data_IF_635554232692
#
_entry.id   IF_635554232692
#
_cell.length_a   1.000
_cell.length_b   1.000
_cell.length_c   1.000
_cell.angle_alpha   90.00
_cell.angle_beta   90.00
_cell.angle_gamma   90.00
#
_symmetry.space_group_name_H-M   'P 1'
#
loop_
_entity.id
_entity.type
_entity.pdbx_description
1 polymer ?
#
# COMPACT_ATOMS: atom_id res chain seq x y z
N UNK A 1 6.04 -14.00 -12.67
CA UNK A 1 5.00 -13.65 -13.62
C UNK A 1 5.22 -12.30 -13.38
N UNK A 2 5.01 -11.22 -14.44
CA UNK A 2 5.01 -9.87 -14.13
C UNK A 2 3.51 -9.11 -14.68
N UNK A 3 3.14 -8.17 -13.59
CA UNK A 3 2.15 -7.56 -14.32
C UNK A 3 2.08 -6.66 -14.71
N UNK A 4 1.40 -6.63 -15.74
CA UNK A 4 1.12 -5.56 -16.56
C UNK A 4 -0.51 -5.49 -16.84
N UNK A 5 -0.68 -4.26 -17.23
CA UNK A 5 -2.21 -3.95 -17.55
C UNK A 5 -2.52 -4.39 -18.59
N UNK A 6 -3.90 -4.87 -19.16
CA UNK A 6 -4.32 -6.10 -19.95
C UNK A 6 -3.43 -7.83 -19.72
N UNK A 7 -2.56 -7.98 -19.11
CA UNK A 7 -1.96 -9.21 -18.97
C UNK A 7 -2.75 -10.10 -18.38
N UNK A 8 -1.66 -10.94 -18.12
CA UNK A 8 -2.63 -12.62 -17.83
C UNK A 8 -2.71 -12.56 -16.39
N UNK A 9 -2.50 -11.28 -15.41
CA UNK A 9 -2.89 -11.06 -13.99
C UNK A 9 -4.28 -10.72 -13.83
N UNK A 10 -4.81 -9.69 -14.84
CA UNK A 10 -6.05 -8.87 -14.81
C UNK A 10 -6.65 -9.82 -15.39
N UNK A 11 -6.17 -10.49 -16.80
CA UNK A 11 -7.45 -11.13 -17.56
C UNK A 11 -8.28 -12.86 -16.97
N UNK A 12 -7.00 -13.23 -15.57
CA UNK A 12 -7.11 -14.95 -15.22
C UNK A 12 -7.55 -14.86 -14.02
N UNK A 13 -6.80 -14.12 -13.39
CA UNK A 13 -6.50 -14.09 -11.85
C UNK A 13 -7.98 -12.94 -11.28
N UNK A 14 -7.71 -11.95 -11.75
CA UNK A 14 -9.12 -10.91 -11.55
C UNK A 14 -10.58 -11.16 -11.18
N UNK A 15 -10.80 -12.17 -11.76
CA UNK A 15 -12.45 -12.81 -11.85
C UNK A 15 -12.32 -13.62 -10.93
N UNK A 16 -11.22 -14.17 -10.12
CA UNK A 16 -10.93 -15.17 -8.82
C UNK A 16 -11.10 -14.34 -7.66
N UNK A 17 -11.11 -13.09 -7.28
CA UNK A 17 -10.86 -12.42 -5.99
C UNK A 17 -11.76 -11.75 -5.44
N UNK A 18 -12.37 -11.51 -4.49
CA UNK A 18 -13.18 -11.42 -3.61
C UNK A 18 -13.90 -9.98 -4.64
N UNK A 19 -15.35 -10.07 -4.99
CA UNK A 19 -15.69 -9.19 -5.27
C UNK A 19 -16.19 -7.95 -4.39
N UNK A 20 -16.57 -6.75 -4.44
CA UNK A 20 -16.03 -5.64 -3.58
C UNK A 20 -15.37 -4.82 -3.50
N UNK A 21 -14.06 -4.76 -4.32
CA UNK A 21 -12.76 -4.45 -4.24
C UNK A 21 -12.39 -3.93 -5.56
N UNK A 22 -11.32 -2.59 -5.59
CA UNK A 22 -10.69 -2.38 -6.49
C UNK A 22 -9.18 -2.97 -6.66
N UNK A 23 -8.81 -3.46 -7.79
CA UNK A 23 -7.61 -3.89 -8.51
C UNK A 23 -7.17 -3.55 -9.67
N UNK A 24 -5.62 -3.18 -9.46
CA UNK A 24 -5.11 -2.27 -10.53
C UNK A 24 -4.04 -3.70 -10.85
N UNK A 25 -3.31 -3.75 -11.64
CA UNK A 25 -2.42 -4.37 -12.41
C UNK A 25 -0.59 -2.94 -12.80
N UNK A 26 0.13 -3.15 -12.16
CA UNK A 26 1.25 -2.66 -12.30
C UNK A 26 2.75 -3.15 -12.12
N UNK A 27 3.56 -3.09 -13.31
CA UNK A 27 4.73 -3.80 -13.30
C UNK A 27 5.64 -4.01 -12.49
N UNK A 28 5.60 -3.24 -11.90
CA UNK A 28 6.68 -3.36 -10.30
C UNK A 28 5.79 -2.99 -8.97
N UNK A 29 4.53 -3.11 -9.19
CA UNK A 29 3.39 -3.28 -8.58
C UNK A 29 3.39 -1.98 -7.02
N UNK A 30 3.73 -0.90 -7.97
CA UNK A 30 3.67 0.26 -6.99
C UNK A 30 2.57 1.47 -7.76
N UNK A 31 1.95 2.25 -6.71
CA UNK A 31 0.92 3.24 -7.10
C UNK A 31 1.26 4.38 -8.15
N UNK A 32 1.90 4.11 -9.36
CA UNK A 32 1.71 5.37 -10.40
C UNK A 32 0.76 6.09 -10.62
N UNK A 33 0.63 7.14 -11.23
CA UNK A 33 -0.16 7.92 -11.48
C UNK A 33 -1.85 7.57 -12.09
N UNK A 34 -1.45 6.33 -13.40
CA UNK A 34 -2.78 5.78 -13.55
C UNK A 34 -3.75 5.22 -11.99
N UNK A 35 -2.88 4.73 -11.58
CA UNK A 35 -3.49 3.86 -10.23
C UNK A 35 -3.62 4.82 -9.17
N UNK A 36 -3.25 5.36 -8.70
CA UNK A 36 -3.42 6.96 -8.26
C UNK A 36 -4.71 7.26 -8.70
N UNK A 37 -5.01 8.07 -10.25
CA UNK A 37 -6.20 8.53 -10.59
C UNK A 37 -7.13 7.23 -10.56
N UNK A 38 -7.23 6.04 -10.50
CA UNK A 38 -8.52 5.22 -10.32
C UNK A 38 -8.75 5.30 -9.22
N UNK A 39 -7.79 5.27 -7.87
CA UNK A 39 -7.87 5.20 -6.36
C UNK A 39 -8.73 6.25 -5.92
N UNK A 40 -8.34 7.53 -6.52
CA UNK A 40 -9.39 8.93 -6.27
C UNK A 40 -10.62 9.01 -7.03
N UNK A 41 -10.79 8.20 -8.08
CA UNK A 41 -12.17 7.98 -8.17
C UNK A 41 -13.12 7.41 -8.22
N UNK A 42 -12.27 6.18 -7.85
CA UNK A 42 -13.26 4.73 -7.68
C UNK A 42 -13.29 4.04 -5.75
N UNK A 43 -12.10 4.64 -5.16
CA UNK A 43 -12.10 4.00 -3.93
C UNK A 43 -12.29 5.23 -2.96
N UNK A 44 -11.69 6.30 -2.81
CA UNK A 44 -11.36 7.35 -2.18
C UNK A 44 -12.86 8.12 -2.44
N UNK A 45 -13.09 8.53 -3.63
CA UNK A 45 -14.86 9.06 -4.07
C UNK A 45 -15.29 8.90 -2.90
N UNK A 46 -15.73 7.73 -2.80
CA UNK A 46 -17.02 7.97 -1.59
C UNK A 46 -16.83 8.33 0.07
N UNK A 47 -15.75 8.47 0.21
CA UNK A 47 -15.17 8.74 1.27
C UNK A 47 -14.78 10.22 2.01
N UNK A 48 -14.86 11.09 0.69
CA UNK A 48 -14.12 12.55 0.44
C UNK A 48 -15.55 13.32 0.64
N UNK A 49 -15.88 14.27 1.27
CA UNK A 49 -16.88 15.19 1.49
C UNK A 49 -16.77 16.62 0.72
N UNK A 50 -16.91 17.63 0.22
CA UNK A 50 -17.26 19.08 0.07
C UNK A 50 -16.15 19.37 1.02
N UNK A 51 -14.97 20.51 0.58
CA UNK A 51 -14.40 20.99 1.73
C UNK A 51 -13.44 19.78 2.49
N UNK A 52 -13.31 19.15 2.77
CA UNK A 52 -12.19 17.94 2.88
C UNK A 52 -10.70 18.47 2.99
N UNK A 53 -9.96 18.08 3.15
CA UNK A 53 -8.68 17.98 3.04
C UNK A 53 -8.04 16.65 3.39
N UNK A 54 -7.58 16.76 2.02
CA UNK A 54 -6.50 15.51 1.87
C UNK A 54 -5.11 15.02 1.95
N UNK A 55 -4.49 14.47 3.39
CA UNK A 55 -3.41 14.40 3.61
C UNK A 55 -2.48 13.44 2.95
N UNK A 56 -1.69 13.68 1.91
CA UNK A 56 -0.27 12.99 1.16
C UNK A 56 1.01 13.54 1.10
N UNK A 57 1.78 12.27 0.95
CA UNK A 57 3.32 12.35 0.69
C UNK A 57 3.40 12.75 -0.17
N UNK A 58 5.03 13.46 -0.32
CA UNK A 58 5.48 13.85 -1.88
C UNK A 58 5.55 12.95 -2.64
N UNK A 59 5.32 11.73 -2.86
CA UNK A 59 5.10 11.15 -3.59
C UNK A 59 4.66 11.66 -5.48
N UNK A 60 5.74 11.42 -6.17
CA UNK A 60 5.20 12.62 -7.61
C UNK A 60 3.83 12.58 -8.28
N UNK A 61 3.33 10.49 -8.01
CA UNK A 61 2.19 10.38 -8.69
C UNK A 61 1.02 11.33 -7.48
N UNK A 62 1.42 11.65 -6.91
CA UNK A 62 0.08 11.98 -5.24
C UNK A 62 0.46 13.58 -5.45
N UNK A 63 1.18 14.42 -5.69
CA UNK A 63 1.83 15.66 -6.43
C UNK A 63 1.37 16.13 -7.26
N UNK A 64 0.63 15.22 -8.39
CA UNK A 64 0.98 16.15 -10.07
C UNK A 64 -0.85 16.83 -10.35
N UNK A 65 -0.08 17.47 -11.29
CA UNK A 65 -1.16 18.06 -11.54
C UNK A 65 -2.65 17.65 -11.27
N UNK A 66 -2.83 16.42 -12.31
CA UNK A 66 -3.93 15.73 -12.15
C UNK A 66 -4.36 15.50 -10.96
N UNK A 67 -3.57 15.24 -9.65
CA UNK A 67 -4.26 14.95 -8.68
C UNK A 67 -4.74 16.18 -7.81
N UNK A 68 -4.32 17.55 -8.14
CA UNK A 68 -4.88 18.81 -7.93
C UNK A 68 -6.18 18.81 -8.62
N UNK A 69 -6.19 19.22 -9.47
CA UNK A 69 -7.35 19.31 -10.58
C UNK A 69 -8.49 18.40 -10.29
N UNK A 70 -8.42 17.03 -9.65
CA UNK A 70 -9.10 16.17 -9.34
C UNK A 70 -9.85 16.34 -7.62
N UNK A 71 -8.46 16.71 -6.94
CA UNK A 71 -9.73 17.20 -5.62
C UNK A 71 -9.92 18.19 -5.35
N UNK A 72 -9.19 19.31 -6.09
CA UNK A 72 -9.69 20.73 -5.64
C UNK A 72 -10.77 20.99 -6.69
N UNK A 73 -10.60 21.14 -7.98
CA UNK A 73 -11.39 21.53 -8.82
C UNK A 73 -12.36 20.98 -9.03
N UNK A 74 -12.68 19.11 -8.96
CA UNK A 74 -13.56 18.14 -9.21
C UNK A 74 -14.01 17.97 -8.12
N UNK A 75 -13.68 17.50 -6.66
CA UNK A 75 -14.24 17.44 -5.83
C UNK A 75 -14.49 18.80 -4.75
N UNK A 76 -14.23 19.75 -4.94
CA UNK A 76 -14.13 20.86 -3.71
C UNK A 76 -13.54 20.49 -2.66
N UNK A 77 -12.71 19.98 -2.66
CA UNK A 77 -11.29 19.58 -1.46
C UNK A 77 -10.11 20.16 -1.78
N UNK A 78 -9.30 19.91 -0.99
CA UNK A 78 -7.87 20.14 -0.37
C UNK A 78 -6.98 19.06 -0.35
N UNK A 79 -6.30 19.01 -1.65
CA UNK A 79 -4.94 18.05 -1.77
C UNK A 79 -3.70 19.13 -0.81
N UNK A 80 -3.12 18.32 0.20
CA UNK A 80 -2.28 19.25 1.16
C UNK A 80 -1.25 18.03 0.78
N UNK A 81 0.04 18.29 0.89
CA UNK A 81 1.09 17.50 0.43
C UNK A 81 1.60 17.95 2.41
N UNK A 82 2.62 16.48 2.95
CA UNK A 82 3.51 16.85 4.18
C UNK A 82 4.28 17.40 3.50
N UNK A 83 4.89 18.06 4.58
CA UNK A 83 7.02 18.47 4.07
C UNK A 83 7.94 17.73 3.29
N UNK A 84 8.33 17.92 2.94
CA UNK A 84 9.16 16.82 2.57
C UNK A 84 10.53 16.09 3.21
N UNK A 85 10.48 14.61 3.14
CA UNK A 85 11.04 13.86 4.05
C UNK A 85 10.01 13.92 5.51
N UNK A 86 9.16 13.83 5.98
CA UNK A 86 8.80 14.43 7.14
C UNK A 86 7.57 13.00 7.18
N UNK A 87 7.68 12.30 6.12
CA UNK A 87 6.65 10.54 6.20
C UNK A 87 6.61 9.79 7.50
N UNK A 88 7.73 9.80 8.04
CA UNK A 88 7.80 8.78 9.13
C UNK A 88 7.57 9.40 10.47
N UNK A 89 6.98 10.68 10.28
CA UNK A 89 7.02 11.60 11.72
C UNK A 89 5.65 11.99 11.50
N UNK A 90 5.45 12.52 10.62
CA UNK A 90 3.86 13.26 10.30
C UNK A 90 2.99 12.66 9.59
N UNK A 91 3.26 11.23 8.76
CA UNK A 91 2.03 10.81 8.01
C UNK A 91 1.25 9.96 8.78
N UNK A 92 -0.08 10.12 9.25
CA UNK A 92 -0.65 9.35 10.33
C UNK A 92 -1.02 7.85 10.15
N UNK A 93 -1.09 7.75 8.85
CA UNK A 93 -1.13 5.75 8.15
C UNK A 93 -0.20 4.91 9.06
N UNK A 94 1.53 6.36 8.41
CA UNK A 94 2.85 5.45 9.04
C UNK A 94 2.60 5.08 10.22
N UNK A 95 3.17 5.97 10.80
CA UNK A 95 3.30 6.21 12.64
C UNK A 95 2.14 5.76 13.44
N UNK A 96 0.85 6.10 13.08
CA UNK A 96 0.08 5.77 14.19
C UNK A 96 -0.45 4.36 13.57
N UNK A 97 -0.29 3.74 12.60
CA UNK A 97 -1.66 2.41 12.09
C UNK A 97 -0.03 1.72 11.62
N UNK A 98 0.40 1.98 10.31
CA UNK A 98 1.45 0.75 9.99
C UNK A 98 2.73 0.38 11.30
N UNK A 99 3.32 1.36 11.61
CA UNK A 99 4.07 1.13 12.37
C UNK A 99 3.74 0.33 13.74
N UNK A 100 2.31 0.65 14.38
CA UNK A 100 2.22 -0.40 15.36
C UNK A 100 1.88 -1.96 14.55
N UNK A 101 1.39 -2.10 13.91
CA UNK A 101 0.77 -3.08 12.71
C UNK A 101 2.09 -3.92 12.52
N UNK A 102 2.92 -3.28 11.34
CA UNK A 102 4.24 -3.97 11.71
C UNK A 102 5.18 -4.41 12.69
N UNK A 103 4.26 -4.15 13.84
CA UNK A 103 5.04 -4.28 15.38
C UNK A 103 4.56 -5.37 15.81
N UNK A 104 3.51 -5.27 15.63
CA UNK A 104 2.66 -7.05 15.86
C UNK A 104 2.97 -7.78 14.99
N UNK A 105 2.90 -7.86 13.91
CA UNK A 105 3.44 -8.54 12.75
C UNK A 105 4.29 -9.36 13.10
N UNK A 106 6.08 -8.53 13.53
CA UNK A 106 7.11 -8.89 14.23
C UNK A 106 7.01 -9.59 15.27
N UNK A 107 6.22 -9.58 16.39
CA UNK A 107 5.51 -10.39 17.50
C UNK A 107 5.70 -11.61 17.28
N UNK A 108 4.34 -11.73 16.44
CA UNK A 108 3.59 -12.52 16.00
C UNK A 108 4.44 -13.94 14.82
N UNK A 109 5.31 -13.13 14.21
CA UNK A 109 6.36 -14.05 13.67
C UNK A 109 7.15 -15.20 14.18
N UNK A 110 7.32 -14.21 14.88
CA UNK A 110 8.46 -15.33 16.56
C UNK A 110 7.60 -16.59 16.92
N UNK A 111 6.07 -16.53 16.28
CA UNK A 111 5.44 -18.15 17.19
C UNK A 111 5.22 -19.04 15.86
N UNK A 112 5.89 -18.46 15.02
CA UNK A 112 5.37 -19.17 13.38
C UNK A 112 6.53 -20.54 13.49
N UNK A 113 5.47 -21.63 13.56
CA UNK A 113 6.81 -23.14 13.64
C UNK A 113 7.10 -23.54 12.88
N UNK A 114 6.39 -23.28 11.19
CA UNK A 114 7.41 -23.48 9.91
C UNK A 114 6.69 -22.78 9.54
N UNK A 115 7.80 -21.83 8.24
CA UNK A 115 7.54 -21.52 7.00
C UNK A 115 7.20 -22.15 5.87
N UNK A 116 6.00 -22.79 5.63
CA UNK A 116 6.00 -23.83 4.53
C UNK A 116 6.34 -23.13 2.87
N UNK A 117 7.28 -23.30 2.26
CA UNK A 117 7.78 -22.84 1.19
C UNK A 117 8.01 -23.35 0.50
N UNK A 118 7.58 -23.06 -1.11
CA UNK A 118 7.76 -24.27 -2.35
C UNK A 118 9.39 -24.65 -2.29
N UNK A 119 10.35 -24.12 -1.36
CA UNK A 119 11.72 -24.80 -0.72
C UNK A 119 11.69 -25.44 0.18
N UNK A 120 10.84 -26.96 0.32
CA UNK A 120 10.74 -27.88 1.83
C UNK A 120 12.43 -27.90 2.03
N UNK A 121 13.59 -26.58 2.53
CA UNK A 121 14.41 -27.48 3.63
C UNK A 121 14.39 -27.42 5.17
N UNK A 122 14.24 -28.21 5.12
CA UNK A 122 14.06 -28.93 6.68
C UNK A 122 14.84 -28.59 7.82
N UNK A 123 15.73 -27.51 6.87
CA UNK A 123 16.89 -27.00 7.90
C UNK A 123 16.42 -26.03 7.85
N UNK A 124 15.30 -25.01 7.34
CA UNK A 124 14.96 -23.80 7.46
C UNK A 124 15.21 -23.30 8.85
N UNK A 125 15.66 -22.22 9.69
CA UNK A 125 15.41 -21.66 10.86
C UNK A 125 13.87 -21.01 10.93
N UNK A 126 13.11 -20.88 12.05
CA UNK A 126 12.59 -20.51 12.45
C UNK A 126 12.87 -18.64 12.33
N UNK A 127 11.91 -18.05 12.35
CA UNK A 127 11.96 -16.40 12.46
C UNK A 127 12.22 -16.39 14.05
N UNK A 128 11.81 -16.98 15.26
CA UNK A 128 12.42 -17.09 15.98
C UNK A 128 13.71 -17.62 16.95
N UNK A 129 14.36 -18.90 15.98
CA UNK A 129 15.64 -18.99 15.74
C UNK A 129 16.46 -17.80 15.66
N UNK A 130 15.99 -17.53 14.35
CA UNK A 130 16.84 -16.22 13.27
C UNK A 130 17.21 -15.00 14.85
N UNK A 131 16.22 -14.74 15.40
CA UNK A 131 16.12 -13.57 16.30
C UNK A 131 17.19 -13.79 17.55
N UNK A 132 16.98 -15.00 18.05
CA UNK A 132 17.95 -15.41 19.21
C UNK A 132 19.55 -15.53 18.67
N UNK A 133 19.86 -15.58 17.16
CA UNK A 133 20.95 -15.39 17.08
C UNK A 133 21.36 -13.77 16.22
N UNK A 134 20.35 -13.25 16.63
CA UNK A 134 20.98 -11.52 16.01
C UNK A 134 20.61 -11.00 17.21
N UNK A 135 20.57 -10.99 18.18
CA UNK A 135 20.38 -10.39 19.57
C UNK A 135 22.06 -11.09 19.84
N UNK A 136 23.15 -10.07 19.50
CA UNK A 136 23.78 -9.98 20.95
C UNK A 136 24.18 -9.08 21.53
#
# INVERSE_FOLDING_TARGET
MKGIPGGRIEANEFPTFPAGHSYAVQEKAWMDGRVWKTYLRTVLHDDIEEASVILVDNFESHVSDASYKIINEERGSHLCPLPPNSTSICQPLDVGVMAPFKRRLRELWLYEDIITGDDDDPFSLTARQKRLVLIK
#
